data_IF_151079774337
#
_entry.id   IF_151079774337
#
_cell.length_a   1.000
_cell.length_b   1.000
_cell.length_c   1.000
_cell.angle_alpha   90.00
_cell.angle_beta   90.00
_cell.angle_gamma   90.00
#
_symmetry.space_group_name_H-M   'P 1'
#
loop_
_entity.id
_entity.type
_entity.pdbx_description
1 polymer ?
#
# COMPACT_ATOMS: atom_id res chain seq x y z
N UNK A 1 -18.10 -4.00 -15.72
CA UNK A 1 -16.52 -5.09 -16.66
C UNK A 1 -16.20 -6.30 -16.07
N UNK A 2 -16.22 -7.53 -16.60
CA UNK A 2 -15.75 -8.60 -16.59
C UNK A 2 -13.92 -8.85 -16.96
N UNK A 3 -13.52 -7.31 -17.80
CA UNK A 3 -12.18 -7.96 -18.23
C UNK A 3 -10.94 -7.46 -17.84
N UNK A 4 -9.96 -8.32 -17.74
CA UNK A 4 -8.74 -7.58 -16.99
C UNK A 4 -7.60 -7.29 -17.88
N UNK A 5 -7.24 -6.54 -17.67
CA UNK A 5 -6.07 -6.09 -19.01
C UNK A 5 -4.72 -6.37 -18.24
N UNK A 6 -3.97 -7.65 -18.63
CA UNK A 6 -2.56 -7.61 -18.31
C UNK A 6 -1.68 -7.03 -19.08
N UNK A 7 -0.57 -6.42 -18.39
CA UNK A 7 0.33 -5.80 -19.00
C UNK A 7 1.30 -7.38 -18.09
N UNK A 8 2.17 -6.97 -19.50
CA UNK A 8 3.03 -8.56 -19.59
C UNK A 8 4.42 -8.19 -20.11
N UNK A 9 5.14 -8.26 -19.17
CA UNK A 9 6.73 -7.79 -19.49
C UNK A 9 7.62 -9.27 -18.99
N UNK A 10 8.04 -9.61 -20.02
CA UNK A 10 8.88 -11.04 -19.58
C UNK A 10 8.10 -12.39 -20.65
N UNK A 11 9.02 -13.12 -19.98
CA UNK A 11 8.29 -14.73 -20.53
C UNK A 11 9.01 -15.57 -19.36
N UNK A 12 8.54 -16.64 -19.06
CA UNK A 12 8.83 -17.49 -18.28
C UNK A 12 7.82 -18.61 -18.27
N UNK A 13 8.48 -19.97 -18.19
CA UNK A 13 7.20 -20.85 -17.60
C UNK A 13 6.83 -20.73 -16.45
N UNK A 14 7.31 -20.64 -15.19
CA UNK A 14 6.63 -20.18 -14.17
C UNK A 14 5.64 -18.71 -14.46
N UNK A 15 6.31 -18.17 -14.81
CA UNK A 15 4.89 -16.70 -15.06
C UNK A 15 4.02 -17.28 -16.01
N UNK A 16 4.43 -18.27 -16.89
CA UNK A 16 2.99 -18.71 -17.64
C UNK A 16 2.06 -19.53 -16.83
N UNK A 17 2.67 -20.24 -15.90
CA UNK A 17 1.77 -20.87 -15.07
C UNK A 17 0.97 -20.28 -14.30
N UNK A 18 1.86 -19.30 -14.04
CA UNK A 18 0.86 -18.19 -12.83
C UNK A 18 -0.40 -17.06 -13.56
N UNK A 19 -0.09 -16.68 -14.61
CA UNK A 19 -1.05 -16.38 -15.45
C UNK A 19 -2.31 -17.45 -15.42
N UNK A 20 -1.57 -18.44 -16.25
CA UNK A 20 -2.62 -19.57 -16.18
C UNK A 20 -3.78 -19.29 -15.18
N UNK A 21 -3.07 -19.42 -14.22
CA UNK A 21 -4.00 -19.67 -12.93
C UNK A 21 -4.46 -18.14 -12.39
N UNK A 22 -3.61 -17.21 -12.49
CA UNK A 22 -4.38 -15.91 -12.35
C UNK A 22 -6.12 -15.78 -12.95
N UNK A 23 -6.08 -15.94 -14.41
CA UNK A 23 -6.71 -15.62 -15.67
C UNK A 23 -7.98 -16.67 -15.75
N UNK A 24 -7.82 -18.09 -14.90
CA UNK A 24 -8.69 -18.82 -15.17
C UNK A 24 -10.06 -18.68 -15.07
N UNK A 25 -10.98 -17.56 -14.80
CA UNK A 25 -11.84 -17.06 -14.71
C UNK A 25 -12.14 -15.89 -15.58
N UNK A 26 -11.34 -15.19 -15.72
CA UNK A 26 -11.84 -13.99 -16.17
C UNK A 26 -11.32 -13.90 -17.98
N UNK A 27 -11.95 -13.11 -18.74
CA UNK A 27 -11.86 -12.43 -20.01
C UNK A 27 -10.83 -11.50 -19.94
N UNK A 28 -10.11 -11.13 -20.81
CA UNK A 28 -8.57 -10.69 -20.37
C UNK A 28 -7.70 -10.03 -22.10
N UNK A 29 -7.19 -9.39 -21.78
CA UNK A 29 -6.53 -8.77 -22.78
C UNK A 29 -5.61 -9.00 -22.61
N UNK A 30 -3.98 -9.33 -23.17
CA UNK A 30 -2.19 -8.89 -22.63
C UNK A 30 -2.21 -8.30 -23.64
N UNK A 31 -0.92 -7.04 -23.20
CA UNK A 31 -0.48 -6.14 -23.69
C UNK A 31 1.23 -6.14 -23.40
N UNK A 32 1.89 -6.64 -24.28
CA UNK A 32 3.09 -7.04 -24.04
C UNK A 32 4.30 -5.99 -24.45
N UNK A 33 3.65 -4.84 -25.28
CA UNK A 33 4.44 -3.98 -25.81
C UNK A 33 3.87 -2.76 -25.05
N UNK A 34 5.27 -2.22 -24.62
CA UNK A 34 5.21 -0.75 -23.76
C UNK A 34 3.84 0.12 -24.87
N UNK A 35 4.12 -0.37 -26.38
CA UNK A 35 3.82 1.42 -27.41
C UNK A 35 2.54 1.00 -27.45
N UNK A 36 1.77 -0.49 -27.00
CA UNK A 36 0.40 -0.62 -27.08
C UNK A 36 -0.18 0.16 -26.08
N UNK A 37 0.28 0.20 -25.26
CA UNK A 37 -0.51 0.86 -23.63
C UNK A 37 -0.89 2.40 -23.93
N UNK A 38 -2.13 1.82 -24.61
CA UNK A 38 -2.98 3.29 -24.59
C UNK A 38 -3.69 3.43 -23.08
N UNK A 39 -4.86 4.65 -23.14
CA UNK A 39 -5.85 5.01 -22.26
C UNK A 39 -5.38 3.24 -20.91
N UNK A 40 -5.06 3.72 -20.20
CA UNK A 40 -5.39 2.55 -19.00
C UNK A 40 -6.69 2.84 -17.47
N UNK A 41 -7.23 3.72 -17.85
CA UNK A 41 -8.43 4.66 -16.94
C UNK A 41 -9.65 3.55 -16.88
N UNK A 42 -10.34 3.21 -16.33
CA UNK A 42 -11.32 2.19 -15.74
C UNK A 42 -11.02 1.54 -15.69
N UNK A 43 -9.99 0.56 -15.69
CA UNK A 43 -9.66 -0.94 -16.13
C UNK A 43 -9.24 -1.41 -14.87
N UNK A 44 -9.14 -2.93 -14.75
CA UNK A 44 -8.84 -3.77 -14.09
C UNK A 44 -7.79 -4.46 -14.47
N UNK A 45 -6.27 -4.27 -13.51
CA UNK A 45 -4.88 -4.48 -14.37
C UNK A 45 -4.44 -5.37 -13.73
N UNK A 46 -3.79 -6.09 -14.34
CA UNK A 46 -2.78 -7.41 -13.61
C UNK A 46 -1.19 -6.96 -14.34
N UNK A 47 -0.20 -6.39 -13.50
CA UNK A 47 0.72 -6.47 -14.20
C UNK A 47 1.63 -7.55 -13.73
N UNK A 48 2.23 -8.13 -15.09
CA UNK A 48 2.72 -9.61 -15.12
C UNK A 48 4.44 -9.56 -15.29
N UNK A 49 4.86 -9.75 -14.48
CA UNK A 49 6.39 -9.56 -14.77
C UNK A 49 7.39 -10.35 -14.52
N UNK A 50 8.39 -10.66 -15.34
CA UNK A 50 9.67 -11.35 -15.18
C UNK A 50 10.77 -11.20 -15.02
N UNK A 51 11.61 -11.14 -13.82
CA UNK A 51 12.69 -10.69 -13.63
C UNK A 51 14.12 -11.28 -13.71
N UNK A 52 13.95 -12.65 -14.43
CA UNK A 52 15.20 -13.09 -14.38
C UNK A 52 16.15 -13.25 -13.16
N UNK A 53 17.44 -13.18 -13.57
CA UNK A 53 18.43 -13.32 -12.28
C UNK A 53 19.03 -12.74 -12.05
N UNK A 54 18.85 -11.37 -12.62
CA UNK A 54 19.25 -9.98 -11.76
C UNK A 54 18.62 -8.82 -10.93
N UNK A 55 17.01 -9.18 -11.47
CA UNK A 55 16.13 -8.43 -10.97
C UNK A 55 15.99 -7.09 -12.02
N UNK A 56 16.57 -7.22 -13.08
CA UNK A 56 16.10 -5.88 -13.67
C UNK A 56 15.34 -6.83 -15.17
N UNK A 57 14.60 -5.97 -15.55
CA UNK A 57 13.79 -6.03 -16.49
C UNK A 57 13.46 -4.60 -17.33
N UNK A 58 14.09 -4.36 -18.63
CA UNK A 58 13.82 -3.23 -19.37
C UNK A 58 12.85 -2.69 -19.94
N UNK A 59 12.37 -3.62 -20.30
CA UNK A 59 10.52 -3.56 -20.71
C UNK A 59 9.57 -2.87 -19.69
N UNK A 60 9.96 -3.71 -18.68
CA UNK A 60 9.22 -2.86 -16.97
C UNK A 60 9.62 -1.87 -16.84
N UNK A 61 11.03 -1.15 -17.05
CA UNK A 61 11.55 0.07 -16.79
C UNK A 61 10.75 0.99 -17.47
N UNK A 62 10.87 0.36 -19.19
CA UNK A 62 9.92 1.70 -20.14
C UNK A 62 8.47 1.43 -19.95
N UNK A 63 7.60 0.42 -19.44
CA UNK A 63 6.72 0.69 -18.71
C UNK A 63 6.13 1.79 -17.82
N UNK A 64 7.00 1.94 -16.61
CA UNK A 64 7.02 3.02 -15.61
C UNK A 64 7.40 4.16 -15.86
N UNK A 65 8.00 4.21 -16.82
CA UNK A 65 8.30 5.77 -17.80
C UNK A 65 7.10 6.23 -18.14
N UNK A 66 6.45 5.39 -19.17
CA UNK A 66 5.68 5.57 -20.05
C UNK A 66 4.00 6.10 -18.97
N UNK A 67 4.09 5.21 -17.86
CA UNK A 67 3.08 5.37 -16.65
C UNK A 67 3.19 7.04 -16.49
N UNK A 68 4.57 7.54 -15.84
CA UNK A 68 4.41 8.92 -15.71
C UNK A 68 4.86 9.99 -16.61
N UNK A 69 5.23 9.38 -17.76
CA UNK A 69 5.15 10.81 -18.58
C UNK A 69 3.64 10.84 -19.44
N UNK A 70 2.69 10.09 -19.14
CA UNK A 70 1.50 9.91 -19.42
C UNK A 70 0.36 10.75 -18.56
N UNK A 71 1.12 11.46 -17.56
CA UNK A 71 0.30 11.70 -16.66
C UNK A 71 -0.43 11.63 -15.54
N UNK A 72 -0.82 11.74 -14.49
CA UNK A 72 -1.18 12.10 -13.17
C UNK A 72 -2.88 10.88 -13.21
N UNK A 73 -3.19 11.26 -14.76
CA UNK A 73 -4.59 10.64 -14.66
C UNK A 73 -4.66 9.49 -15.21
N UNK A 74 -3.35 8.97 -15.84
CA UNK A 74 -2.91 7.71 -16.68
C UNK A 74 -4.02 6.47 -16.74
N UNK A 75 -4.04 6.16 -15.15
CA UNK A 75 -4.53 5.01 -14.93
C UNK A 75 -5.94 5.67 -13.82
N UNK A 76 -6.31 6.38 -13.89
CA UNK A 76 -7.72 7.10 -13.24
C UNK A 76 -8.53 5.87 -12.98
N UNK A 77 -9.42 5.62 -12.06
CA UNK A 77 -9.62 5.15 -11.70
C UNK A 77 -9.78 3.44 -12.11
N UNK A 78 -8.83 3.19 -11.95
CA UNK A 78 -8.24 1.62 -12.94
C UNK A 78 -7.83 1.42 -11.37
N UNK A 79 -7.90 -0.25 -11.41
CA UNK A 79 -8.01 -1.07 -9.75
C UNK A 79 -7.02 -2.46 -10.39
N UNK A 80 -5.57 -2.22 -9.58
CA UNK A 80 -4.05 -2.90 -10.13
C UNK A 80 -3.91 -3.97 -8.93
N UNK A 81 -3.12 -5.15 -9.93
CA UNK A 81 -2.62 -5.47 -8.71
C UNK A 81 -1.29 -6.65 -9.29
N UNK A 82 0.07 -7.61 -9.03
CA UNK A 82 0.69 -7.19 -9.35
C UNK A 82 1.11 -9.41 -9.30
N UNK A 83 1.76 -9.93 -10.29
CA UNK A 83 2.08 -10.98 -10.28
C UNK A 83 3.78 -11.21 -10.62
N UNK A 84 4.62 -11.17 -10.03
CA UNK A 84 6.18 -11.27 -10.50
C UNK A 84 6.53 -13.08 -10.10
N UNK A 85 7.49 -13.16 -11.38
CA UNK A 85 8.17 -14.32 -11.50
C UNK A 85 9.91 -13.90 -11.18
N UNK A 86 10.71 -14.06 -10.49
CA UNK A 86 12.15 -14.41 -10.48
C UNK A 86 12.47 -15.88 -9.93
N UNK A 87 13.85 -15.74 -10.58
CA UNK A 87 14.95 -16.96 -10.50
C UNK A 87 15.38 -16.55 -9.04
N UNK A 88 14.93 -15.62 -8.83
CA UNK A 88 16.70 -14.84 -7.64
C UNK A 88 15.37 -14.97 -6.19
N UNK A 89 16.25 -14.65 -4.68
CA UNK A 89 15.33 -15.01 -3.39
C UNK A 89 15.27 -13.08 -3.54
N UNK A 90 15.83 -12.46 -4.26
CA UNK A 90 15.60 -10.66 -3.57
C UNK A 90 15.09 -10.15 -5.40
N UNK A 91 14.89 -8.83 -5.19
CA UNK A 91 14.32 -8.18 -5.68
C UNK A 91 12.96 -7.95 -6.30
N UNK A 92 12.08 -9.10 -6.04
CA UNK A 92 11.11 -9.37 -6.42
C UNK A 92 9.85 -8.10 -5.44
N UNK A 93 9.92 -8.01 -4.37
CA UNK A 93 9.38 -7.04 -3.75
C UNK A 93 9.94 -5.66 -3.72
N UNK A 94 11.00 -5.23 -4.26
CA UNK A 94 11.57 -3.36 -4.55
C UNK A 94 10.79 -3.54 -5.73
N UNK A 95 10.61 -4.27 -7.07
CA UNK A 95 9.90 -4.33 -8.50
C UNK A 95 8.55 -4.16 -8.38
N UNK A 96 7.83 -4.90 -7.16
CA UNK A 96 6.90 -4.72 -7.28
C UNK A 96 5.97 -3.34 -6.27
N UNK A 97 7.30 -2.32 -5.75
CA UNK A 97 6.87 -2.04 -5.06
C UNK A 97 6.85 -0.60 -5.65
N UNK A 98 8.00 -0.46 -6.63
CA UNK A 98 8.19 0.70 -7.51
C UNK A 98 6.76 0.42 -8.31
N UNK A 99 6.27 -0.66 -8.56
CA UNK A 99 5.61 -0.62 -9.72
C UNK A 99 3.96 0.02 -8.86
N UNK A 100 3.23 -0.18 -8.20
CA UNK A 100 2.66 -0.14 -7.25
C UNK A 100 2.93 1.59 -7.10
N UNK A 101 3.99 1.79 -6.42
CA UNK A 101 3.84 3.11 -6.53
C UNK A 101 3.52 4.16 -7.93
N UNK A 102 4.51 3.90 -8.54
CA UNK A 102 4.29 4.22 -9.99
C UNK A 102 2.84 4.61 -10.53
N UNK A 103 2.29 3.60 -10.42
CA UNK A 103 0.67 2.69 -10.25
C UNK A 103 -0.37 3.71 -10.08
N UNK A 104 0.67 4.52 -8.78
CA UNK A 104 -1.05 4.55 -7.41
C UNK A 104 -0.27 6.18 -8.13
N UNK A 105 0.40 6.45 -8.27
CA UNK A 105 0.85 8.24 -8.59
C UNK A 105 0.16 8.58 -9.99
N UNK A 106 -0.21 7.66 -10.86
CA UNK A 106 -1.52 7.50 -12.34
C UNK A 106 -2.84 7.23 -11.86
N UNK A 107 -3.18 7.41 -10.48
CA UNK A 107 -4.61 7.21 -10.17
C UNK A 107 -5.00 5.69 -10.44
N UNK A 108 -3.95 4.75 -10.32
CA UNK A 108 -4.60 3.34 -9.94
C UNK A 108 -4.58 3.18 -8.28
N UNK A 109 -5.49 2.42 -8.40
CA UNK A 109 -5.93 1.72 -6.72
C UNK A 109 -5.26 0.33 -6.64
N UNK A 110 -4.95 -0.31 -5.29
CA UNK A 110 -4.52 -1.20 -5.24
C UNK A 110 -5.67 -2.03 -4.11
N UNK A 111 -5.88 -3.19 -4.43
CA UNK A 111 -6.47 -3.94 -2.92
C UNK A 111 -5.79 -3.82 -1.81
N UNK A 112 -5.54 -4.01 -0.92
CA UNK A 112 -4.74 -5.43 0.11
C UNK A 112 -4.13 -6.30 -0.38
N UNK A 113 -3.00 -6.62 -0.03
CA UNK A 113 -2.38 -7.62 -0.72
C UNK A 113 -2.46 -8.10 -1.88
N UNK A 114 -1.68 -6.58 -2.90
CA UNK A 114 -2.02 -6.95 -4.78
C UNK A 114 -1.02 -7.30 -5.21
N UNK A 115 0.26 -8.06 -4.02
CA UNK A 115 1.30 -8.65 -5.10
C UNK A 115 1.24 -10.43 -4.58
N UNK A 116 1.83 -11.07 -5.27
CA UNK A 116 1.71 -12.70 -5.85
C UNK A 116 3.15 -12.48 -6.34
N UNK A 117 4.15 -13.11 -5.39
CA UNK A 117 5.36 -13.23 -5.73
C UNK A 117 6.19 -14.71 -6.28
N UNK A 118 6.74 -15.20 -7.22
CA UNK A 118 7.43 -16.30 -7.16
C UNK A 118 8.95 -16.01 -7.00
N UNK A 119 9.46 -16.57 -5.95
CA UNK A 119 11.31 -16.47 -5.81
C UNK A 119 12.06 -17.69 -6.08
N UNK A 120 13.22 -17.32 -6.19
CA UNK A 120 13.49 -19.16 -6.86
C UNK A 120 13.32 -19.90 -5.90
N UNK A 121 13.54 -20.40 -4.79
CA UNK A 121 13.34 -21.34 -3.82
C UNK A 121 11.59 -21.81 -3.13
N UNK A 122 10.68 -20.62 -4.20
CA UNK A 122 9.48 -20.59 -3.39
C UNK A 122 9.44 -20.48 -1.66
N UNK A 123 10.54 -20.03 -0.98
CA UNK A 123 10.19 -20.43 0.15
C UNK A 123 9.32 -19.52 1.32
N UNK A 124 8.83 -18.26 0.62
CA UNK A 124 7.80 -17.43 0.93
C UNK A 124 6.50 -18.13 1.42
N UNK A 125 6.48 -19.17 0.72
CA UNK A 125 5.12 -20.16 0.96
C UNK A 125 5.07 -21.36 1.99
N UNK A 126 6.27 -21.49 2.43
CA UNK A 126 6.07 -22.29 3.87
C UNK A 126 5.48 -22.44 4.62
N UNK A 127 5.03 -21.00 4.80
CA UNK A 127 4.16 -21.16 6.39
C UNK A 127 3.11 -21.15 5.88
N UNK A 128 2.55 -21.06 4.68
CA UNK A 128 0.66 -21.23 3.86
C UNK A 128 1.20 -22.76 4.15
N UNK A 129 2.01 -23.30 3.60
CA UNK A 129 2.23 -24.79 3.15
C UNK A 129 1.56 -25.51 5.25
N UNK A 130 2.76 -25.04 5.51
CA UNK A 130 2.65 -25.47 6.81
C UNK A 130 1.08 -25.16 7.94
N UNK A 131 0.09 -24.19 7.32
CA UNK A 131 -1.06 -24.21 7.91
C UNK A 131 -2.01 -25.54 7.10
N UNK A 132 -1.44 -25.36 5.87
CA UNK A 132 -2.44 -26.93 4.96
C UNK A 132 -2.06 -28.41 5.91
N UNK A 133 -1.38 -28.25 6.71
CA UNK A 133 -0.58 -29.82 6.89
C UNK A 133 0.29 -30.37 6.05
N UNK A 134 0.56 -29.79 5.32
CA UNK A 134 1.45 -30.42 3.94
C UNK A 134 0.77 -30.86 2.67
N UNK A 135 -0.74 -30.56 2.70
CA UNK A 135 -1.72 -31.04 1.55
C UNK A 135 -1.39 -30.75 0.31
N UNK A 136 -0.63 -29.46 0.13
CA UNK A 136 -0.34 -28.56 -1.05
C UNK A 136 0.95 -28.41 -0.88
N UNK A 137 1.53 -28.55 -2.43
CA UNK A 137 2.96 -27.81 -2.29
C UNK A 137 3.18 -26.65 -2.42
N UNK A 138 4.48 -26.07 -2.52
CA UNK A 138 4.86 -24.38 -2.89
C UNK A 138 4.23 -23.90 -4.01
N UNK A 139 4.55 -25.06 -4.98
CA UNK A 139 3.88 -24.07 -5.86
C UNK A 139 2.09 -24.12 -6.52
N UNK A 140 1.54 -24.84 -5.79
CA UNK A 140 0.20 -25.11 -5.47
C UNK A 140 -0.24 -23.83 -4.91
N UNK A 141 0.43 -23.59 -4.09
CA UNK A 141 0.23 -22.49 -3.09
C UNK A 141 0.48 -20.97 -3.50
N UNK A 142 1.64 -20.85 -4.60
CA UNK A 142 1.77 -19.89 -5.03
C UNK A 142 0.93 -19.99 -6.49
N UNK A 143 0.10 -20.85 -6.63
CA UNK A 143 -0.71 -20.92 -7.76
C UNK A 143 -2.36 -20.03 -7.40
N UNK A 144 -2.60 -20.56 -6.24
CA UNK A 144 -3.62 -20.11 -5.45
C UNK A 144 -3.70 -18.66 -5.28
N UNK A 145 -2.48 -17.97 -4.54
CA UNK A 145 -2.15 -16.79 -4.51
C UNK A 145 -2.32 -15.94 -5.73
N UNK A 146 -1.52 -16.33 -6.75
CA UNK A 146 -2.26 -15.74 -7.97
C UNK A 146 -3.29 -15.78 -8.41
N UNK A 147 -4.42 -16.21 -8.32
CA UNK A 147 -5.46 -16.62 -8.47
C UNK A 147 -6.17 -15.90 -7.58
N UNK A 148 -6.00 -15.82 -6.31
CA UNK A 148 -6.21 -14.86 -5.08
C UNK A 148 -6.24 -13.44 -5.56
N UNK A 149 -4.99 -12.60 -6.23
CA UNK A 149 -4.87 -11.74 -6.39
C UNK A 149 -5.47 -11.54 -7.73
N UNK A 150 -6.17 -12.02 -8.73
CA UNK A 150 -7.28 -11.67 -9.76
C UNK A 150 -8.61 -11.34 -9.32
N UNK A 151 -8.63 -12.70 -8.22
CA UNK A 151 -10.43 -12.11 -7.64
C UNK A 151 -9.98 -11.05 -6.91
N UNK A 152 -9.21 -10.57 -6.16
CA UNK A 152 -9.03 -9.48 -5.28
C UNK A 152 -9.59 -7.97 -6.37
N UNK A 153 -8.52 -8.19 -7.22
CA UNK A 153 -8.77 -7.04 -8.42
C UNK A 153 -10.27 -6.88 -8.96
N UNK A 154 -10.35 -8.08 -9.13
CA UNK A 154 -11.87 -8.08 -10.07
C UNK A 154 -13.54 -8.02 -9.45
N UNK A 155 -13.06 -7.85 -7.84
CA UNK A 155 -13.80 -8.13 -6.36
C UNK A 155 -14.09 -6.89 -6.11
N UNK A 156 -12.94 -6.26 -6.32
CA UNK A 156 -12.56 -4.64 -5.24
C UNK A 156 -13.52 -3.25 -5.92
N UNK A 157 -14.34 -2.68 -4.98
CA UNK A 157 -14.71 -1.93 -5.23
C UNK A 157 -14.59 -0.52 -4.51
N UNK A 158 -15.36 0.53 -5.08
CA UNK A 158 -14.85 1.77 -4.06
C UNK A 158 -16.35 1.28 -3.03
N UNK A 159 -15.79 1.80 -1.92
CA UNK A 159 -17.00 1.70 -0.95
C UNK A 159 -17.45 2.87 -0.65
N UNK A 160 -18.34 3.45 -0.27
CA UNK A 160 -19.33 4.43 -0.13
C UNK A 160 -19.33 4.28 1.55
N UNK A 161 -18.43 5.10 2.27
CA UNK A 161 -18.92 5.01 3.52
C UNK A 161 -19.67 6.52 3.89
N UNK A 162 -20.39 6.05 5.17
CA UNK A 162 -21.30 7.91 5.71
C UNK A 162 -20.66 8.06 6.75
N UNK A 163 -20.03 9.20 6.70
CA UNK A 163 -19.48 9.26 8.21
C UNK A 163 -17.70 8.54 7.96
N UNK A 164 -17.09 8.39 7.20
CA UNK A 164 -16.06 7.83 7.74
C UNK A 164 -14.94 8.33 8.65
N UNK A 165 -14.33 7.51 9.52
CA UNK A 165 -13.50 7.89 10.81
C UNK A 165 -12.33 7.70 9.89
N UNK A 166 -11.49 8.73 10.45
CA UNK A 166 -9.74 9.54 10.12
C UNK A 166 -9.02 9.03 11.56
N UNK A 167 -8.28 7.79 11.68
CA UNK A 167 -7.04 7.56 12.49
C UNK A 167 -5.80 8.22 11.90
N UNK A 168 -5.28 9.59 12.77
CA UNK A 168 -4.33 10.23 12.55
C UNK A 168 -3.13 9.52 13.09
N UNK A 169 -2.07 8.94 12.76
CA UNK A 169 -1.24 8.50 13.79
C UNK A 169 0.09 9.60 13.09
N UNK A 170 0.97 10.53 14.37
CA UNK A 170 2.04 11.00 13.79
C UNK A 170 3.15 11.34 15.16
N UNK A 171 4.22 11.49 14.80
CA UNK A 171 5.81 11.88 15.26
C UNK A 171 6.20 13.05 15.52
N UNK A 172 7.01 13.45 16.13
CA UNK A 172 7.44 14.57 16.36
C UNK A 172 6.74 15.56 17.00
N UNK A 173 7.06 17.34 17.27
CA UNK A 173 6.64 18.06 17.91
C UNK A 173 5.44 18.64 16.67
N UNK A 174 4.03 18.70 17.18
CA UNK A 174 2.83 19.04 16.18
C UNK A 174 3.22 20.98 15.76
N UNK A 175 3.92 22.01 16.63
CA UNK A 175 4.05 23.07 16.88
C UNK A 175 4.90 23.37 16.03
N UNK A 176 6.23 22.83 15.65
CA UNK A 176 7.01 22.57 14.87
C UNK A 176 7.86 22.12 13.32
N UNK A 177 6.40 20.97 13.41
CA UNK A 177 6.77 19.81 12.15
C UNK A 177 5.83 20.48 11.60
N UNK A 178 6.83 20.60 10.08
CA UNK A 178 5.85 20.66 8.65
C UNK A 178 4.90 19.66 8.16
N UNK A 179 5.31 18.34 8.46
CA UNK A 179 4.50 16.91 8.51
C UNK A 179 3.01 17.49 8.92
N UNK A 180 3.00 18.09 10.27
CA UNK A 180 1.12 18.17 10.92
C UNK A 180 1.21 20.10 10.76
N UNK A 181 1.61 20.39 9.93
CA UNK A 181 0.84 21.68 9.50
C UNK A 181 0.48 21.41 8.17
N UNK A 182 1.01 20.52 7.28
CA UNK A 182 0.73 20.28 6.33
C UNK A 182 -1.07 19.43 6.11
N UNK A 183 -0.55 19.00 7.51
CA UNK A 183 -2.09 18.15 7.83
C UNK A 183 -3.05 18.90 8.19
N UNK A 184 -3.09 20.05 8.75
CA UNK A 184 -4.05 20.71 9.37
C UNK A 184 -4.40 21.64 7.79
N UNK A 185 -3.90 21.97 6.84
CA UNK A 185 -3.77 22.30 5.51
C UNK A 185 -5.29 21.10 5.27
N UNK A 186 -5.09 19.87 4.81
CA UNK A 186 -5.57 19.21 4.59
C UNK A 186 -7.01 19.00 5.33
N UNK A 187 -6.73 18.94 6.37
CA UNK A 187 -8.08 18.61 7.51
C UNK A 187 -8.80 19.59 7.54
N UNK A 188 -8.46 20.66 6.85
CA UNK A 188 -9.02 22.58 6.98
C UNK A 188 -10.47 22.13 5.51
N UNK A 189 -10.29 21.13 4.87
CA UNK A 189 -10.86 20.73 3.61
C UNK A 189 -11.31 19.18 3.73
N UNK A 190 -11.39 18.95 4.36
CA UNK A 190 -12.15 17.43 4.90
C UNK A 190 -13.73 17.96 6.11
N UNK A 191 -14.99 17.90 5.03
CA UNK A 191 -15.84 17.92 6.60
C UNK A 191 -17.06 16.40 6.18
N UNK A 192 -17.07 16.34 7.39
CA UNK A 192 -18.07 15.33 7.89
C UNK A 192 -17.51 13.73 8.28
N UNK A 193 -16.28 14.15 8.78
CA UNK A 193 -15.16 12.71 9.17
C UNK A 193 -15.00 13.07 10.88
N UNK A 194 -15.43 12.03 11.17
CA UNK A 194 -14.49 11.89 12.17
C UNK A 194 -13.19 11.52 12.49
N UNK A 195 -12.14 12.63 13.15
CA UNK A 195 -11.09 12.36 12.87
C UNK A 195 -10.38 11.94 14.63
N UNK A 196 -9.37 11.04 14.79
CA UNK A 196 -8.61 10.82 16.11
C UNK A 196 -7.35 10.97 15.78
N UNK A 197 -6.46 11.67 16.35
CA UNK A 197 -5.60 11.93 15.96
C UNK A 197 -4.72 11.53 17.29
N UNK A 198 -3.52 10.46 17.15
CA UNK A 198 -2.83 9.37 18.24
C UNK A 198 -1.53 10.29 18.06
N UNK A 199 -0.43 10.65 18.98
CA UNK A 199 0.51 11.22 19.60
C UNK A 199 1.54 10.15 19.79
N UNK A 200 2.46 9.80 18.84
CA UNK A 200 3.21 9.01 18.98
C UNK A 200 4.68 8.95 19.24
N UNK A 201 4.87 9.65 20.74
CA UNK A 201 6.02 10.50 21.46
C UNK A 201 7.07 9.37 21.65
N UNK A 202 8.55 9.51 21.40
CA UNK A 202 9.64 9.49 21.51
C UNK A 202 9.60 8.33 22.58
N UNK A 203 9.86 7.08 22.47
CA UNK A 203 9.94 5.88 23.65
C UNK A 203 8.48 5.61 24.12
N UNK A 204 7.08 6.53 23.27
CA UNK A 204 6.29 5.48 24.21
C UNK A 204 5.90 4.15 23.88
N UNK A 205 6.68 3.64 22.35
CA UNK A 205 6.55 2.71 21.79
C UNK A 205 7.65 2.05 21.86
N UNK A 206 7.63 0.71 22.90
CA UNK A 206 8.75 -0.63 22.32
C UNK A 206 8.97 -1.02 21.38
N UNK A 207 10.09 -1.32 20.34
CA UNK A 207 9.48 -2.28 19.19
C UNK A 207 9.15 -3.89 19.29
N UNK A 208 8.96 -4.49 18.05
CA UNK A 208 8.47 -5.77 18.60
C UNK A 208 9.75 -6.17 18.59
N UNK A 209 9.98 -7.48 19.40
CA UNK A 209 11.07 -8.06 19.96
C UNK A 209 11.14 -9.77 19.53
N UNK A 210 10.68 -10.09 18.39
CA UNK A 210 10.36 -10.86 17.60
C UNK A 210 9.95 -12.10 18.31
N UNK A 211 8.85 -12.00 19.04
CA UNK A 211 8.28 -13.14 20.08
C UNK A 211 7.89 -14.22 19.26
N UNK A 212 7.99 -15.77 19.47
CA UNK A 212 7.46 -16.83 19.17
C UNK A 212 6.35 -16.72 18.51
N UNK A 213 6.00 -17.50 17.11
CA UNK A 213 4.62 -17.93 16.44
C UNK A 213 3.70 -17.95 17.45
N UNK A 214 3.75 -19.07 18.51
CA UNK A 214 2.85 -19.35 19.37
C UNK A 214 2.51 -18.16 20.38
N UNK A 215 3.61 -17.49 21.23
CA UNK A 215 3.37 -16.33 21.90
C UNK A 215 2.90 -15.25 21.21
N UNK A 216 2.90 -14.90 19.95
CA UNK A 216 2.25 -13.64 19.54
C UNK A 216 1.13 -13.97 18.94
N UNK A 217 0.75 -15.00 18.88
CA UNK A 217 -0.82 -15.73 18.60
C UNK A 217 -1.32 -16.32 19.60
N UNK A 218 -0.87 -16.14 20.67
CA UNK A 218 -1.70 -16.40 21.81
C UNK A 218 -2.48 -15.18 22.38
N UNK A 219 -1.24 -14.19 22.69
CA UNK A 219 -1.72 -12.58 22.75
C UNK A 219 -2.66 -12.13 21.94
N UNK A 220 -2.39 -12.03 20.73
CA UNK A 220 -3.68 -11.71 19.37
C UNK A 220 -4.87 -11.76 19.59
N UNK A 221 -5.17 -13.40 20.11
CA UNK A 221 -6.45 -13.38 20.17
C UNK A 221 -7.19 -12.64 21.23
N UNK A 222 -6.55 -11.86 22.14
CA UNK A 222 -7.17 -11.21 22.63
C UNK A 222 -7.08 -9.73 22.34
N UNK A 223 -6.79 -9.25 21.28
CA UNK A 223 -6.46 -8.19 20.59
C UNK A 223 -4.97 -7.32 21.73
N UNK A 224 -4.59 -8.11 22.35
CA UNK A 224 -3.69 -8.03 23.19
C UNK A 224 -1.82 -8.14 22.35
N UNK A 225 -0.35 -7.24 22.80
CA UNK A 225 0.22 -8.04 22.72
C UNK A 225 1.08 -7.99 24.36
N UNK A 226 2.51 -8.84 24.50
CA UNK A 226 2.68 -8.93 25.35
C UNK A 226 3.57 -7.78 26.47
N UNK A 227 3.65 -6.97 25.42
CA UNK A 227 4.43 -5.52 25.70
C UNK A 227 3.82 -4.44 25.96
N UNK A 228 1.92 -4.68 25.84
CA UNK A 228 1.20 -3.73 26.07
C UNK A 228 1.58 -2.27 25.50
N UNK A 229 1.33 -1.39 26.53
CA UNK A 229 1.52 0.38 26.32
C UNK A 229 0.34 0.88 25.57
N UNK A 230 0.84 2.26 24.81
CA UNK A 230 -0.08 2.83 23.82
C UNK A 230 -0.36 1.69 22.97
N UNK A 231 0.25 0.98 22.20
CA UNK A 231 -0.24 0.06 21.16
C UNK A 231 -1.69 -0.74 21.27
N UNK A 232 -1.62 -1.00 22.56
CA UNK A 232 -2.50 -1.86 23.00
C UNK A 232 -3.61 -1.01 23.57
N UNK A 233 -3.63 0.14 24.13
CA UNK A 233 -4.26 0.39 25.25
C UNK A 233 -5.17 1.58 24.16
N UNK A 234 -4.46 2.34 23.19
CA UNK A 234 -5.17 3.38 22.07
C UNK A 234 -4.91 2.87 20.45
N UNK A 235 -3.95 2.40 20.16
CA UNK A 235 -3.34 2.37 18.34
C UNK A 235 -4.55 1.20 18.07
N UNK A 236 -4.66 -0.08 18.59
CA UNK A 236 -5.20 -1.04 18.56
C UNK A 236 -7.00 -0.67 18.33
N UNK A 237 -7.37 -0.37 19.20
CA UNK A 237 -9.04 -0.36 18.79
C UNK A 237 -8.95 0.96 18.43
N UNK A 238 -7.73 2.13 18.09
CA UNK A 238 -8.36 3.17 17.18
C UNK A 238 -8.04 2.29 15.01
N UNK A 239 -7.37 2.15 15.31
CA UNK A 239 -7.00 1.03 13.89
C UNK A 239 -8.19 0.14 13.50
N UNK A 240 -8.92 -0.67 14.83
CA UNK A 240 -9.97 -1.48 14.99
C UNK A 240 -10.87 -0.77 14.05
N UNK A 241 -11.22 0.82 14.82
CA UNK A 241 -12.76 1.44 14.33
C UNK A 241 -12.63 2.41 13.57
N UNK A 242 -11.20 2.65 12.74
CA UNK A 242 -11.02 3.83 11.98
C UNK A 242 -11.48 3.13 10.33
N UNK A 243 -12.16 3.89 9.40
CA UNK A 243 -12.06 3.08 8.08
C UNK A 243 -10.74 3.88 7.39
N UNK A 244 -10.20 4.91 7.70
CA UNK A 244 -8.72 5.10 7.16
C UNK A 244 -7.55 5.28 8.35
N UNK A 245 -6.46 4.74 7.97
CA UNK A 245 -5.31 5.32 8.81
C UNK A 245 -4.49 6.59 7.42
N UNK A 246 -4.51 7.68 8.20
CA UNK A 246 -3.60 8.47 7.85
C UNK A 246 -2.08 8.27 8.85
N UNK A 247 -0.98 8.37 8.12
CA UNK A 247 0.26 8.58 8.49
C UNK A 247 1.22 9.52 7.96
N UNK A 248 1.55 10.84 8.89
CA UNK A 248 1.94 11.71 9.04
C UNK A 248 3.61 11.05 9.05
N UNK A 249 3.97 11.07 8.14
CA UNK A 249 5.96 10.60 8.18
C UNK A 249 6.43 11.63 7.56
N UNK A 250 7.53 12.53 8.69
CA UNK A 250 8.68 13.14 8.07
C UNK A 250 9.68 12.09 7.84
N UNK A 251 10.71 12.63 6.95
CA UNK A 251 11.36 12.12 6.32
C UNK A 251 12.74 12.13 7.39
N UNK A 252 13.38 10.68 7.65
CA UNK A 252 14.33 10.91 8.94
C UNK A 252 15.54 10.20 8.01
N UNK A 253 16.61 10.93 7.30
CA UNK A 253 17.01 10.19 6.74
C UNK A 253 16.95 8.67 5.76
N UNK A 254 16.14 9.08 5.27
CA UNK A 254 15.23 8.08 4.06
C UNK A 254 14.64 6.75 4.61
N UNK A 255 14.41 7.36 5.76
CA UNK A 255 13.62 6.03 6.27
C UNK A 255 12.39 7.16 7.46
N UNK A 256 11.00 6.02 7.07
CA UNK A 256 10.44 6.37 8.31
C UNK A 256 11.20 6.33 10.07
N UNK A 257 10.18 7.32 10.53
CA UNK A 257 10.41 7.43 12.13
C UNK A 257 10.61 6.22 13.07
N UNK A 258 11.60 6.09 13.89
CA UNK A 258 11.80 5.03 14.82
C UNK A 258 10.80 4.31 15.49
N UNK A 259 9.92 5.36 16.12
CA UNK A 259 8.76 5.09 16.51
C UNK A 259 7.79 4.38 15.76
N UNK A 260 7.26 4.92 14.70
CA UNK A 260 6.05 5.28 13.26
C UNK A 260 6.95 3.56 12.86
N UNK A 261 7.98 3.14 13.28
CA UNK A 261 8.37 1.93 12.65
C UNK A 261 8.00 0.78 13.34
N UNK A 262 7.94 1.25 14.66
CA UNK A 262 7.68 0.23 15.76
C UNK A 262 6.35 0.11 16.12
N UNK A 263 5.47 0.97 16.10
CA UNK A 263 3.70 1.17 15.53
C UNK A 263 3.70 -0.38 14.72
N UNK A 264 4.32 -0.05 13.28
CA UNK A 264 3.89 -0.71 11.98
C UNK A 264 5.04 -2.29 12.19
N UNK A 265 5.55 -2.50 12.81
CA UNK A 265 6.36 -4.10 13.22
C UNK A 265 5.38 -4.46 14.11
N UNK A 266 4.74 -3.55 14.92
CA UNK A 266 3.72 -4.48 16.36
C UNK A 266 2.19 -4.55 16.03
N UNK A 267 1.89 -4.01 14.40
CA UNK A 267 0.69 -3.90 13.87
C UNK A 267 0.36 -5.73 13.76
N UNK A 268 1.66 -6.43 13.73
CA UNK A 268 1.83 -7.44 13.23
C UNK A 268 0.93 -8.83 14.93
N UNK A 269 0.96 -8.26 15.59
CA UNK A 269 0.16 -8.65 16.64
C UNK A 269 -1.74 -8.80 16.38
N UNK A 270 -1.78 -7.60 16.20
CA UNK A 270 -3.29 -7.14 15.38
C UNK A 270 -3.61 -7.60 14.42
N UNK A 271 -2.99 -7.86 13.36
CA UNK A 271 -2.83 -8.30 12.06
C UNK A 271 -3.12 -9.66 11.84
N UNK A 272 -2.75 -10.38 12.99
CA UNK A 272 -2.49 -12.22 13.04
C UNK A 272 -4.36 -12.42 13.65
N UNK A 273 -4.88 -11.50 14.00
CA UNK A 273 -6.42 -11.75 14.10
C UNK A 273 -7.19 -11.00 12.99
N UNK A 274 -6.98 -10.10 13.12
CA UNK A 274 -7.69 -9.14 12.05
C UNK A 274 -7.00 -8.65 10.71
N UNK A 275 -7.83 -8.62 10.11
CA UNK A 275 -7.32 -8.43 8.28
C UNK A 275 -7.70 -6.93 7.95
N UNK A 276 -7.06 -5.97 7.26
CA UNK A 276 -7.48 -4.79 7.05
C UNK A 276 -8.24 -4.65 5.55
N UNK A 277 -8.98 -5.53 4.96
CA UNK A 277 -8.98 -5.32 3.45
C UNK A 277 -10.15 -4.19 3.75
N UNK A 278 -10.43 -4.16 4.52
CA UNK A 278 -11.70 -2.86 4.71
C UNK A 278 -11.47 -1.55 4.67
N UNK A 279 -9.64 -1.34 4.96
CA UNK A 279 -8.78 0.09 5.61
C UNK A 279 -8.32 0.46 4.37
N UNK A 280 -8.62 1.65 4.35
CA UNK A 280 -7.81 2.28 3.59
C UNK A 280 -6.24 2.74 3.81
N UNK A 281 -5.41 3.30 3.58
CA UNK A 281 -4.52 3.93 3.76
C UNK A 281 -3.99 5.44 3.23
N UNK A 282 -3.66 6.48 3.67
CA UNK A 282 -3.25 7.57 3.52
C UNK A 282 -1.93 8.34 4.05
N UNK A 283 -1.09 8.95 3.37
CA UNK A 283 0.05 9.49 4.15
C UNK A 283 0.53 10.97 3.66
N UNK A 284 0.53 11.71 4.76
CA UNK A 284 1.42 12.72 4.46
C UNK A 284 3.21 12.88 4.55
N UNK A 285 3.89 12.85 3.50
CA UNK A 285 5.46 12.72 3.63
C UNK A 285 5.71 14.03 3.64
N UNK A 286 6.71 14.73 4.56
CA UNK A 286 7.71 15.91 3.93
C UNK A 286 8.85 15.92 4.37
N UNK A 287 9.96 15.67 3.94
CA UNK A 287 10.95 15.88 3.51
C UNK A 287 11.81 16.90 3.39
N UNK A 288 13.27 16.88 4.21
CA UNK A 288 13.62 18.37 4.14
C UNK A 288 14.67 18.84 3.07
N UNK A 289 14.86 17.45 1.98
CA UNK A 289 15.36 17.97 0.75
C UNK A 289 14.69 16.48 -0.34
N UNK A 290 15.13 15.63 -0.61
CA UNK A 290 14.42 14.50 -1.01
C UNK A 290 14.10 13.44 -0.55
N UNK A 291 13.40 12.16 -1.54
CA UNK A 291 13.58 10.48 -0.89
C UNK A 291 12.23 10.61 -0.32
N UNK A 292 10.98 11.51 -0.36
CA UNK A 292 9.54 11.04 -0.23
C UNK A 292 9.19 10.33 -1.00
N UNK A 293 9.22 9.82 -2.14
CA UNK A 293 8.86 8.08 -2.42
C UNK A 293 9.70 7.34 -1.66
N UNK A 294 10.67 6.87 -1.10
CA UNK A 294 11.26 6.42 -0.22
C UNK A 294 10.83 6.17 0.57
N UNK A 295 9.98 7.11 1.52
CA UNK A 295 9.21 6.42 2.23
C UNK A 295 7.60 6.19 1.99
N UNK A 296 7.05 6.99 0.83
CA UNK A 296 6.24 6.17 0.95
C UNK A 296 6.50 4.70 -0.20
N UNK A 297 7.20 4.19 -0.77
CA UNK A 297 7.33 2.75 -1.28
C UNK A 297 7.65 1.93 -0.01
N UNK A 298 7.80 2.69 0.97
CA UNK A 298 8.36 1.56 2.57
C UNK A 298 6.49 1.75 3.39
N UNK A 299 5.69 2.58 3.11
CA UNK A 299 4.57 2.27 3.75
C UNK A 299 3.71 1.36 2.38
N UNK A 300 3.61 1.79 1.29
CA UNK A 300 3.23 0.20 0.90
C UNK A 300 3.50 -0.62 1.19
N UNK A 301 5.11 -1.11 1.11
CA UNK A 301 5.73 -2.69 1.76
C UNK A 301 5.04 -3.21 2.57
N UNK A 302 5.31 -1.78 3.37
CA UNK A 302 4.37 -2.39 5.07
C UNK A 302 3.15 -2.67 5.43
N UNK A 303 2.49 -1.90 4.73
CA UNK A 303 0.93 -1.56 5.10
C UNK A 303 0.11 -2.53 4.05
N UNK A 304 0.10 -2.15 2.79
CA UNK A 304 -0.67 -2.28 1.43
C UNK A 304 0.09 -3.82 0.87
N UNK A 305 1.06 -4.09 1.10
CA UNK A 305 1.66 -5.66 0.52
C UNK A 305 1.32 -6.63 1.72
N UNK A 306 2.04 -6.11 2.97
CA UNK A 306 2.09 -6.81 4.11
C UNK A 306 1.21 -7.18 5.51
N UNK A 307 0.18 -5.84 5.14
CA UNK A 307 -0.65 -5.85 5.72
C UNK A 307 -2.13 -5.93 5.28
N UNK A 308 -2.32 -5.55 4.42
CA UNK A 308 -3.55 -6.01 3.48
C UNK A 308 -4.34 -4.08 3.83
N UNK A 309 -3.96 -3.20 4.08
CA UNK A 309 -4.48 -2.18 3.68
C UNK A 309 -4.72 -1.91 2.13
N UNK A 310 -6.09 -1.30 1.75
CA UNK A 310 -6.10 -0.47 0.46
C UNK A 310 -5.65 0.60 -0.01
N UNK A 311 -4.78 0.40 -0.90
CA UNK A 311 -3.92 1.82 -1.24
C UNK A 311 -4.76 2.55 -2.19
N UNK A 312 -5.66 3.41 -1.81
CA UNK A 312 -6.32 4.13 -3.07
C UNK A 312 -5.30 5.00 -3.64
N UNK A 313 -6.26 5.56 -4.88
CA UNK A 313 -5.23 6.05 -5.98
C UNK A 313 -4.73 7.53 -5.21
N UNK A 314 -3.71 8.13 -5.34
CA UNK A 314 -2.83 9.46 -4.78
C UNK A 314 -2.68 9.40 -3.31
N UNK A 315 -2.21 8.02 -3.17
CA UNK A 315 -2.47 7.84 -1.67
C UNK A 315 -1.09 8.20 -1.00
N UNK A 316 -0.34 9.41 -1.06
CA UNK A 316 0.36 9.98 -0.54
C UNK A 316 0.75 11.53 -0.72
N UNK A 317 0.48 12.66 0.07
CA UNK A 317 0.97 14.37 -0.36
C UNK A 317 2.39 13.98 0.02
N UNK A 318 3.29 14.37 -1.08
CA UNK A 318 4.38 14.86 -0.46
C UNK A 318 5.15 16.00 -0.87
N UNK A 319 5.96 16.76 -0.03
CA UNK A 319 6.59 17.66 -0.12
C UNK A 319 7.57 18.05 0.44
N UNK A 320 8.39 19.39 0.29
CA UNK A 320 10.24 19.19 0.42
C UNK A 320 9.66 20.41 1.29
N UNK A 321 10.39 20.59 2.53
CA UNK A 321 10.35 21.56 3.80
C UNK A 321 11.17 21.14 4.61
N UNK A 322 12.37 22.08 4.89
CA UNK A 322 13.38 21.47 6.12
C UNK A 322 12.96 22.51 7.04
N UNK A 323 13.27 23.70 7.02
CA UNK A 323 12.39 24.47 8.72
C UNK A 323 11.62 24.37 9.01
N UNK A 324 11.21 24.69 10.40
CA UNK A 324 9.73 24.90 10.72
C UNK A 324 8.98 25.43 9.98
N UNK A 325 7.98 25.58 9.22
CA UNK A 325 7.13 26.50 8.51
C UNK A 325 7.35 26.78 7.19
N UNK A 326 8.51 25.93 6.95
CA UNK A 326 8.90 26.26 5.24
C UNK A 326 7.71 25.46 4.32
N UNK A 327 6.84 24.45 4.77
CA UNK A 327 5.70 24.19 4.62
C UNK A 327 4.85 24.95 3.79
N UNK A 328 4.56 26.37 4.58
CA UNK A 328 3.41 26.95 4.60
C UNK A 328 4.20 28.04 2.98
N UNK A 329 5.72 28.61 3.23
CA UNK A 329 6.04 29.00 2.02
C UNK A 329 6.33 28.43 0.81
N UNK A 330 5.54 27.35 0.71
CA UNK A 330 5.40 26.35 -0.57
C UNK A 330 4.25 26.62 -1.76
N UNK A 331 4.69 27.13 -2.80
CA UNK A 331 4.35 27.84 -3.98
C UNK A 331 2.68 26.53 -4.30
N UNK A 332 1.42 27.10 -4.12
CA UNK A 332 0.12 26.76 -4.21
C UNK A 332 0.06 25.48 -3.33
N UNK A 333 0.53 25.67 -1.91
CA UNK A 333 0.52 24.30 -0.94
C UNK A 333 -0.90 24.13 -0.33
N UNK A 334 -1.59 25.46 0.00
CA UNK A 334 -3.18 25.23 -0.05
C UNK A 334 -4.24 24.43 -1.28
N UNK A 335 -3.79 24.45 -2.55
CA UNK A 335 -4.31 24.26 -3.42
C UNK A 335 -4.11 22.53 -3.66
N UNK A 336 -2.66 21.96 -3.51
CA UNK A 336 -1.96 21.02 -3.18
C UNK A 336 -2.61 19.99 -1.97
N UNK A 337 -2.92 20.52 -0.78
CA UNK A 337 -3.81 20.03 0.58
C UNK A 337 -5.29 19.77 -0.02
N UNK A 338 -5.78 20.74 -0.58
CA UNK A 338 -7.14 20.81 -0.98
C UNK A 338 -7.13 19.81 -1.99
N UNK A 339 -6.66 19.58 -2.94
CA UNK A 339 -6.82 18.25 -4.04
C UNK A 339 -6.67 16.99 -3.20
N UNK A 340 -5.26 16.44 -2.49
CA UNK A 340 -5.34 15.78 -1.85
C UNK A 340 -6.63 15.37 -1.00
N UNK A 341 -7.26 16.20 -0.15
CA UNK A 341 -8.14 16.44 0.58
C UNK A 341 -9.74 15.93 -0.52
N UNK A 342 -9.70 16.63 -1.67
CA UNK A 342 -10.64 16.04 -2.77
C UNK A 342 -10.61 14.73 -2.80
N UNK A 343 -9.35 14.46 -3.06
CA UNK A 343 -9.28 12.82 -3.63
C UNK A 343 -9.99 11.50 -2.51
N UNK A 344 -9.31 12.23 -1.11
CA UNK A 344 -10.23 11.56 -0.09
C UNK A 344 -11.67 11.73 -0.07
N UNK A 345 -12.17 12.63 -0.71
CA UNK A 345 -13.53 12.90 -0.28
C UNK A 345 -14.10 12.45 -1.38
N UNK A 346 -13.36 12.11 -2.79
CA UNK A 346 -14.37 11.61 -3.66
C UNK A 346 -14.09 9.89 -3.70
N UNK A 347 -13.27 9.96 -2.36
CA UNK A 347 -13.25 7.75 -2.09
C UNK A 347 -13.94 7.39 -1.29
N UNK A 348 -14.65 8.23 -0.50
CA UNK A 348 -15.65 8.42 0.55
C UNK A 348 -16.70 9.41 0.59
N UNK A 349 -16.47 10.41 0.32
CA UNK A 349 -17.59 11.34 0.43
C UNK A 349 -18.65 10.89 -0.65
N UNK A 350 -20.38 10.80 -0.58
CA UNK A 350 -21.01 10.34 -1.13
C UNK A 350 -21.11 11.42 -2.03
N UNK A 351 -21.50 11.45 -3.02
CA UNK A 351 -21.92 12.42 -4.20
C UNK A 351 -22.90 13.48 -3.14
N UNK A 352 -22.73 14.62 -2.93
CA UNK A 352 -23.60 16.03 -2.63
C UNK A 352 -24.34 15.73 -4.00
N UNK A 353 -25.52 14.99 -4.10
CA UNK A 353 -26.57 15.27 -4.87
C UNK A 353 -26.87 16.81 -4.54
N UNK A 354 -26.34 17.16 -6.12
CA UNK A 354 -26.70 17.98 -6.42
C UNK A 354 -28.16 18.55 -6.92
#
# INVERSE_FOLDING_TARGET
>A
MNHLTVLQFGTSERLEKMLVSSLSKYEHIIVSNVDDMDNLQNKKILFAIELGDTGINIEHMKMLDKILLSGTDFMKNSIGGVIISSNNELFSRSVARKTIFYANMAGCMFPGKPLSESIGSLKNFRTQQAITAGDSSLEDNLLLDCKKTSDRIMSAKANIITNPKILVLYTGNPKTSNTYALWNMVKENLDNYQINEIHIENGSVVDCKGCSYKACKHYSQSTNCFYGGIMVEEVYPAILDCDILMMLCPNYNDAISANMSAVINRLTALYRKTKFYDKYIYSIIVSGFSGGDIIAEQLISALNINKTFILPPYFALMETANNPGDVEKIENIREKAKEFADNINKAFGGRTLK
#
